data_IF_778762181624
#
_entry.id   IF_778762181624
#
_cell.length_a   1.000
_cell.length_b   1.000
_cell.length_c   1.000
_cell.angle_alpha   90.00
_cell.angle_beta   90.00
_cell.angle_gamma   90.00
#
_symmetry.space_group_name_H-M   'P 1'
#
loop_
_entity.id
_entity.type
_entity.pdbx_description
1 polymer ?
#
# COMPACT_ATOMS: atom_id res chain seq x y z
N UNK A 1 -17.66 -6.78 -13.41
CA UNK A 1 -16.36 -6.78 -13.60
C UNK A 1 -16.15 -6.78 -14.92
N UNK A 2 -15.88 -5.25 -14.92
CA UNK A 2 -14.87 -6.01 -16.89
C UNK A 2 -13.43 -6.60 -17.45
N UNK A 3 -13.00 -7.12 -18.14
CA UNK A 3 -11.71 -8.13 -17.99
C UNK A 3 -10.84 -6.56 -18.57
N UNK A 4 -9.77 -6.57 -17.75
CA UNK A 4 -8.74 -5.61 -18.07
C UNK A 4 -7.50 -6.27 -18.60
N UNK A 5 -6.59 -5.42 -19.30
CA UNK A 5 -5.50 -6.33 -20.54
C UNK A 5 -4.26 -5.85 -19.84
N UNK A 6 -3.06 -6.73 -19.62
CA UNK A 6 -2.02 -5.53 -19.46
C UNK A 6 -1.80 -4.91 -20.63
N UNK A 7 -0.68 -4.07 -20.74
CA UNK A 7 0.03 -3.39 -21.41
C UNK A 7 1.30 -3.18 -21.12
N UNK A 8 2.22 -3.08 -22.12
CA UNK A 8 3.68 -3.13 -22.43
C UNK A 8 4.06 -1.81 -21.55
N UNK A 9 5.24 -2.64 -20.61
CA UNK A 9 5.84 -1.40 -19.50
C UNK A 9 6.24 0.18 -20.08
N UNK A 10 6.87 0.11 -21.01
CA UNK A 10 6.66 1.22 -21.44
C UNK A 10 5.71 2.41 -21.59
N UNK A 11 4.62 2.04 -22.26
CA UNK A 11 3.36 2.87 -22.28
C UNK A 11 2.64 2.66 -20.33
N UNK A 12 2.48 1.97 -19.60
CA UNK A 12 2.55 2.20 -18.61
C UNK A 12 3.36 3.19 -17.62
N UNK A 13 4.77 3.38 -18.42
CA UNK A 13 5.60 4.48 -17.34
C UNK A 13 4.80 5.94 -18.00
N UNK A 14 4.44 6.08 -19.34
CA UNK A 14 4.71 6.78 -19.98
C UNK A 14 2.89 7.44 -19.36
N UNK A 15 2.27 6.30 -18.63
CA UNK A 15 1.03 7.11 -18.00
C UNK A 15 1.51 7.48 -16.72
N UNK A 16 2.06 6.87 -16.14
CA UNK A 16 2.59 7.27 -14.43
C UNK A 16 3.58 8.52 -14.92
N UNK A 17 4.06 9.03 -15.93
CA UNK A 17 4.97 10.11 -16.21
C UNK A 17 3.77 11.34 -16.59
N UNK A 18 2.53 11.03 -17.17
CA UNK A 18 1.05 11.85 -17.46
C UNK A 18 0.82 12.66 -15.89
N UNK A 19 0.50 11.14 -15.41
CA UNK A 19 -0.13 11.78 -13.99
C UNK A 19 1.17 12.62 -13.25
N UNK A 20 2.36 11.98 -12.92
CA UNK A 20 3.19 13.27 -12.11
C UNK A 20 3.50 14.49 -12.70
N UNK A 21 3.21 14.19 -14.25
CA UNK A 21 3.40 15.78 -15.04
C UNK A 21 1.93 16.70 -14.90
N UNK A 22 1.28 15.86 -14.41
CA UNK A 22 -0.38 16.73 -14.32
C UNK A 22 -0.81 17.23 -15.93
N UNK A 23 -0.32 15.89 -17.04
CA UNK A 23 -0.99 16.26 -18.48
C UNK A 23 -2.05 16.28 -18.79
N UNK A 24 -2.63 17.65 -19.63
CA UNK A 24 -3.89 17.90 -19.22
C UNK A 24 -5.13 16.31 -19.74
N UNK A 25 -4.51 15.49 -20.77
CA UNK A 25 -5.08 14.26 -20.82
C UNK A 25 -5.20 13.47 -19.72
N UNK A 26 -4.99 13.85 -18.34
CA UNK A 26 -5.04 13.25 -17.73
C UNK A 26 -5.59 13.98 -16.13
N UNK A 27 -5.89 15.07 -16.35
CA UNK A 27 -5.78 15.85 -15.45
C UNK A 27 -6.99 15.51 -14.29
N UNK A 28 -8.21 15.27 -14.87
CA UNK A 28 -9.29 14.69 -14.27
C UNK A 28 -9.03 13.66 -13.39
N UNK A 29 -8.40 12.65 -13.70
CA UNK A 29 -8.08 11.62 -12.84
C UNK A 29 -6.98 12.26 -11.74
N UNK A 30 -5.78 12.60 -12.12
CA UNK A 30 -5.37 13.38 -11.61
C UNK A 30 -5.73 14.74 -9.95
N UNK A 31 -6.59 14.89 -10.15
CA UNK A 31 -7.57 15.68 -9.24
C UNK A 31 -8.19 14.84 -8.47
N UNK A 32 -8.95 13.73 -8.97
CA UNK A 32 -9.52 12.95 -7.85
C UNK A 32 -8.45 11.88 -7.23
N UNK A 33 -7.68 11.28 -7.75
CA UNK A 33 -6.33 10.45 -7.22
C UNK A 33 -5.95 11.42 -5.84
N UNK A 34 -5.64 12.72 -6.42
CA UNK A 34 -4.74 13.58 -5.26
C UNK A 34 -5.93 13.95 -3.99
N UNK A 35 -6.84 14.32 -4.25
CA UNK A 35 -8.07 14.58 -3.04
C UNK A 35 -8.29 13.32 -2.55
N UNK A 36 -8.32 11.87 -3.10
CA UNK A 36 -8.34 11.00 -2.39
C UNK A 36 -7.26 10.79 -1.39
N UNK A 37 -5.61 10.68 -2.27
CA UNK A 37 -4.68 10.86 -1.70
C UNK A 37 -4.67 11.60 0.19
N UNK A 38 -5.04 12.94 -0.21
CA UNK A 38 -4.55 13.82 0.23
C UNK A 38 -5.44 13.74 1.77
N UNK A 39 -6.91 13.15 1.55
CA UNK A 39 -7.80 12.72 2.73
C UNK A 39 -6.95 10.90 3.43
N UNK A 40 -6.68 10.18 2.66
CA UNK A 40 -5.99 8.90 2.57
C UNK A 40 -4.83 9.27 4.29
N UNK A 41 -4.31 10.75 3.39
CA UNK A 41 -3.07 10.64 4.50
C UNK A 41 -3.22 11.35 5.92
N UNK A 42 -4.13 12.43 5.93
CA UNK A 42 -5.07 12.83 6.93
C UNK A 42 -5.69 11.69 7.93
N UNK A 43 -6.23 10.88 7.67
CA UNK A 43 -7.29 9.89 8.02
C UNK A 43 -6.47 8.55 8.43
N UNK A 44 -5.69 7.79 7.61
CA UNK A 44 -4.77 6.72 7.64
C UNK A 44 -3.72 7.10 8.25
N UNK A 45 -3.09 6.19 9.08
CA UNK A 45 -1.75 6.26 10.20
C UNK A 45 -0.58 6.11 9.32
N UNK A 46 -0.59 4.90 8.13
CA UNK A 46 0.34 4.70 7.42
C UNK A 46 -0.13 5.06 6.00
N UNK A 47 -0.44 6.11 5.38
CA UNK A 47 -1.03 6.08 4.11
C UNK A 47 0.54 6.17 3.49
N UNK A 48 0.79 5.07 2.73
CA UNK A 48 2.10 5.00 1.71
C UNK A 48 2.11 6.43 0.89
N UNK A 49 3.12 6.07 -0.63
CA UNK A 49 3.02 7.36 -1.32
C UNK A 49 2.03 6.44 -2.42
N UNK A 50 1.97 7.14 -3.78
CA UNK A 50 1.04 6.99 -4.71
C UNK A 50 2.30 5.50 -5.52
N UNK A 51 1.20 4.14 -5.58
CA UNK A 51 2.31 3.67 -6.48
C UNK A 51 2.78 3.50 -7.64
N UNK A 52 4.13 3.23 -8.33
CA UNK A 52 4.14 3.67 -9.87
C UNK A 52 4.76 2.35 -10.38
N UNK A 53 4.55 1.04 -9.83
CA UNK A 53 4.35 -0.66 -10.40
C UNK A 53 3.25 -0.08 -11.81
N UNK A 54 3.99 -0.44 -12.54
CA UNK A 54 3.82 -0.12 -14.29
C UNK A 54 2.76 -1.69 -14.48
N UNK A 55 2.58 -2.83 -13.86
CA UNK A 55 1.26 -3.79 -13.56
C UNK A 55 0.00 -3.32 -13.42
N UNK A 56 -0.20 -2.12 -12.40
CA UNK A 56 -1.03 -1.85 -12.26
C UNK A 56 -1.48 -1.00 -13.14
N UNK A 57 -0.98 -0.32 -14.00
CA UNK A 57 -1.63 -0.06 -15.82
C UNK A 57 -2.01 -0.90 -16.55
N UNK A 58 -3.48 -1.25 -16.95
CA UNK A 58 -4.23 -1.76 -17.41
C UNK A 58 -5.04 -1.22 -18.58
N UNK A 59 -5.39 -1.86 -19.72
CA UNK A 59 -6.43 -1.28 -20.87
C UNK A 59 -7.58 -2.05 -20.71
N UNK A 60 -8.85 -1.17 -20.48
CA UNK A 60 -9.91 -1.63 -21.07
C UNK A 60 -10.42 -2.63 -22.33
N UNK A 61 -11.09 -2.94 -22.38
CA UNK A 61 -11.89 -3.66 -23.81
C UNK A 61 -12.33 -2.50 -25.24
N UNK A 62 -12.51 -1.04 -24.31
CA UNK A 62 -12.83 -0.08 -25.17
C UNK A 62 -11.11 0.62 -25.72
N UNK A 63 -10.07 0.25 -24.93
CA UNK A 63 -9.16 0.45 -25.61
C UNK A 63 -8.40 1.52 -24.04
N UNK A 64 -9.29 2.31 -23.64
CA UNK A 64 -8.97 3.02 -22.56
C UNK A 64 -7.88 2.65 -21.72
N UNK A 65 -6.84 3.53 -20.62
CA UNK A 65 -6.25 2.64 -19.89
C UNK A 65 -6.35 3.40 -18.44
N UNK A 66 -6.05 2.50 -18.24
CA UNK A 66 -6.51 2.90 -15.99
C UNK A 66 -5.74 2.09 -15.10
N UNK A 67 -5.51 2.71 -14.01
CA UNK A 67 -5.06 2.40 -12.53
C UNK A 67 -5.26 1.37 -11.91
N UNK A 68 -5.04 0.09 -11.77
CA UNK A 68 -6.16 -0.22 -10.86
C UNK A 68 -6.00 -0.90 -8.91
N UNK A 69 -4.71 -0.06 -8.96
CA UNK A 69 -3.47 -0.26 -7.32
C UNK A 69 -3.06 0.87 -7.67
N UNK A 70 -3.48 1.82 -7.14
CA UNK A 70 -2.68 3.29 -7.06
C UNK A 70 -2.20 3.65 -5.67
N UNK A 71 -3.16 2.93 -4.63
CA UNK A 71 -2.77 3.68 -3.12
C UNK A 71 -2.15 2.43 -2.09
N UNK A 72 -1.24 2.61 -1.74
CA UNK A 72 -0.56 1.93 -1.30
C UNK A 72 -0.05 1.92 0.09
N UNK A 73 0.19 1.24 1.49
CA UNK A 73 -0.04 1.54 2.53
C UNK A 73 1.77 1.69 2.83
N UNK A 74 1.87 2.35 3.97
CA UNK A 74 3.83 2.68 3.95
C UNK A 74 4.19 1.30 4.59
N UNK A 75 3.83 0.03 4.16
CA UNK A 75 4.20 -0.84 4.51
C UNK A 75 6.12 -1.02 5.75
N UNK A 76 7.27 -0.56 4.61
CA UNK A 76 8.10 -0.09 5.80
C UNK A 76 8.31 0.80 7.02
N UNK A 77 7.41 1.53 6.98
CA UNK A 77 6.80 2.57 8.19
C UNK A 77 6.13 1.85 9.53
N UNK A 78 5.57 0.75 8.65
CA UNK A 78 4.70 0.21 9.39
C UNK A 78 4.87 -0.93 10.04
N UNK A 79 5.91 -1.94 9.46
CA UNK A 79 7.15 -2.99 9.89
C UNK A 79 8.00 -2.56 10.86
N UNK A 80 8.69 -1.37 10.56
CA UNK A 80 9.44 -0.40 11.57
C UNK A 80 8.80 -0.45 12.57
N UNK A 81 7.59 0.76 12.84
CA UNK A 81 6.92 0.42 14.40
C UNK A 81 6.51 -0.89 14.43
N UNK A 82 6.34 -1.67 14.29
CA UNK A 82 5.89 -3.12 15.31
C UNK A 82 6.98 -3.66 15.64
N UNK A 83 8.20 -3.19 15.25
CA UNK A 83 9.77 -3.86 16.01
C UNK A 83 9.87 -2.25 16.90
N UNK A 84 9.45 -1.07 16.76
CA UNK A 84 10.00 -0.06 18.04
C UNK A 84 8.94 0.21 18.65
N UNK A 85 7.54 0.29 18.47
CA UNK A 85 6.68 0.95 18.92
C UNK A 85 5.39 0.31 18.35
N UNK A 86 5.24 -1.56 19.01
CA UNK A 86 4.11 -2.34 19.14
C UNK A 86 2.92 -2.07 19.43
N UNK A 87 2.81 -1.12 20.65
CA UNK A 87 1.64 -0.61 21.48
C UNK A 87 0.57 0.58 20.28
N UNK A 88 2.08 0.98 19.36
CA UNK A 88 0.99 1.76 18.43
C UNK A 88 0.31 1.37 17.52
N UNK A 89 1.09 0.03 16.96
CA UNK A 89 0.29 -0.76 16.13
C UNK A 89 -1.12 -1.54 16.30
N UNK A 90 -0.90 -1.93 17.60
CA UNK A 90 -2.08 -2.90 18.60
C UNK A 90 -3.38 -1.84 18.44
N UNK A 91 -3.25 -0.56 18.76
CA UNK A 91 -3.76 0.39 19.08
C UNK A 91 -4.36 1.29 17.64
N UNK A 92 -4.35 0.79 16.56
CA UNK A 92 -4.42 1.11 15.38
C UNK A 92 -5.21 0.09 14.51
N UNK A 93 -4.79 -0.64 14.32
CA UNK A 93 -4.59 -2.13 13.70
C UNK A 93 -5.82 -3.32 14.72
N UNK A 94 -6.63 -3.53 14.32
CA UNK A 94 -7.06 -5.04 14.87
C UNK A 94 -6.64 -5.93 14.90
N UNK A 95 -7.00 -6.92 15.77
CA UNK A 95 -5.94 -8.31 15.46
C UNK A 95 -6.72 -9.03 14.69
N UNK A 96 -8.18 -9.40 14.07
CA UNK A 96 -8.21 -9.95 13.36
C UNK A 96 -7.88 -9.15 12.04
N UNK A 97 -7.37 -7.80 11.86
CA UNK A 97 -6.72 -7.58 10.33
C UNK A 97 -4.89 -8.04 10.23
N UNK A 98 -4.49 -7.59 11.66
CA UNK A 98 -2.90 -7.70 11.84
C UNK A 98 -2.73 -9.26 11.58
N UNK A 99 -3.55 -10.36 12.14
CA UNK A 99 -2.84 -11.63 12.55
C UNK A 99 -1.72 -12.45 11.49
N UNK A 100 -2.06 -12.13 10.59
CA UNK A 100 -0.79 -12.41 9.63
C UNK A 100 -0.01 -11.60 8.78
N UNK A 101 0.40 -10.16 9.58
CA UNK A 101 0.91 -9.28 9.21
C UNK A 101 2.67 -9.78 9.31
N UNK A 102 2.75 -10.87 10.35
CA UNK A 102 4.37 -11.19 10.52
C UNK A 102 4.65 -12.67 9.47
N UNK A 103 3.73 -13.04 8.83
CA UNK A 103 3.60 -14.18 8.23
C UNK A 103 4.36 -14.20 6.37
N UNK A 104 3.41 -13.13 6.31
CA UNK A 104 3.76 -12.32 4.60
C UNK A 104 4.50 -11.01 4.61
N UNK A 105 5.94 -11.19 4.32
CA UNK A 105 6.61 -10.53 4.34
C UNK A 105 6.48 -9.21 3.02
N UNK A 106 6.80 -7.60 3.18
CA UNK A 106 6.42 -6.78 2.15
C UNK A 106 6.83 -7.34 1.04
N UNK A 107 5.97 -7.12 -0.13
CA UNK A 107 6.31 -7.42 -1.22
C UNK A 107 7.73 -7.08 -1.93
N UNK A 108 8.66 -7.79 -2.44
CA UNK A 108 9.93 -7.77 -2.71
C UNK A 108 10.82 -7.72 -1.99
N UNK A 109 10.65 -7.79 -0.86
CA UNK A 109 11.75 -7.71 0.09
C UNK A 109 12.21 -9.39 0.79
N UNK A 110 11.62 -10.58 -0.24
CA UNK A 110 12.31 -11.73 0.67
C UNK A 110 11.77 -12.14 1.72
N UNK A 111 11.60 -13.16 2.12
CA UNK A 111 11.18 -13.54 3.51
C UNK A 111 11.73 -12.63 4.70
N UNK A 112 11.18 -12.58 5.83
CA UNK A 112 11.66 -12.24 7.26
C UNK A 112 13.07 -13.27 7.23
N UNK A 113 14.10 -12.66 8.11
CA UNK A 113 14.64 -13.11 8.94
C UNK A 113 14.03 -13.98 10.33
N UNK A 114 14.37 -14.72 10.74
CA UNK A 114 13.73 -15.76 11.29
C UNK A 114 13.66 -15.21 13.11
N UNK A 115 14.44 -14.27 13.53
CA UNK A 115 14.64 -13.91 14.83
C UNK A 115 13.64 -12.70 14.42
N UNK A 116 13.79 -11.94 13.63
CA UNK A 116 13.13 -10.58 13.35
C UNK A 116 11.56 -10.74 13.25
N UNK A 117 11.49 -11.92 12.42
CA UNK A 117 9.84 -12.73 12.81
C UNK A 117 9.44 -12.72 14.21
N UNK A 118 9.98 -13.18 14.90
CA UNK A 118 9.93 -13.77 16.58
C UNK A 118 9.95 -12.77 17.19
N UNK A 119 10.74 -11.82 17.19
CA UNK A 119 10.41 -10.23 17.55
C UNK A 119 9.46 -9.57 17.45
N UNK A 120 8.68 -9.71 16.38
CA UNK A 120 7.68 -8.78 15.85
C UNK A 120 6.63 -9.54 16.34
N UNK A 121 6.24 -10.95 16.36
CA UNK A 121 5.38 -11.41 16.98
C UNK A 121 5.18 -11.14 18.39
N UNK A 122 6.10 -11.82 19.42
CA UNK A 122 6.23 -11.46 21.07
C UNK A 122 6.06 -9.65 20.97
N UNK A 123 6.32 -8.81 20.54
CA UNK A 123 6.29 -7.79 20.74
C UNK A 123 4.78 -7.08 20.48
N UNK A 124 4.22 -7.83 19.32
CA UNK A 124 2.65 -7.71 18.94
C UNK A 124 2.03 -7.84 20.40
N UNK A 125 2.06 -9.28 20.70
CA UNK A 125 1.50 -10.54 21.55
C UNK A 125 1.23 -10.05 23.02
N UNK A 126 2.35 -9.39 23.28
CA UNK A 126 2.69 -8.45 24.86
C UNK A 126 1.89 -7.44 24.66
N UNK A 127 1.61 -6.42 23.54
CA UNK A 127 0.85 -5.25 23.11
C UNK A 127 -0.55 -5.53 23.41
N UNK A 128 -1.03 -6.61 22.72
CA UNK A 128 -2.34 -6.91 22.85
C UNK A 128 -2.60 -7.15 24.39
N UNK A 129 -1.89 -7.89 25.05
CA UNK A 129 -2.13 -8.32 26.42
C UNK A 129 -1.97 -7.15 27.17
N UNK A 130 -1.59 -6.29 26.82
CA UNK A 130 -1.65 -5.23 27.46
C UNK A 130 -2.90 -4.06 27.50
N UNK A 131 -3.16 -4.59 26.07
CA UNK A 131 -4.46 -3.55 25.49
C UNK A 131 -5.92 -4.14 25.95
N UNK A 132 -5.86 -4.96 26.88
CA UNK A 132 -7.07 -6.46 27.02
C UNK A 132 -7.78 -6.98 26.25
N UNK A 133 -7.34 -7.00 25.21
CA UNK A 133 -8.16 -7.71 23.65
C UNK A 133 -7.79 -9.65 24.03
#
# INVERSE_FOLDING_TARGET
MEPLQPVPEAEAAAFHDAIAARAPEVADLVDVVHRVHERAQAELPWCGPLDDNPDNVMRTADGRLVIADLFSADGPTIYATVVSDPDLVVARIPEAERRFMTEIPLANTGAWEPAVRESMRAGLAAADARSGW
#
